data_IF_795720291421
#
_entry.id   IF_795720291421
#
_cell.length_a   1.000
_cell.length_b   1.000
_cell.length_c   1.000
_cell.angle_alpha   90.00
_cell.angle_beta   90.00
_cell.angle_gamma   90.00
#
_symmetry.space_group_name_H-M   'P 1'
#
loop_
_entity.id
_entity.type
_entity.pdbx_description
1 polymer ?
#
# COMPACT_ATOMS: atom_id res chain seq x y z
N UNK A 1 16.83 4.93 21.38
CA UNK A 1 15.33 4.28 21.05
C UNK A 1 15.78 3.47 20.05
N UNK A 2 15.59 2.08 20.53
CA UNK A 2 15.69 0.78 19.16
C UNK A 2 14.56 1.05 18.06
N UNK A 3 13.47 1.18 18.55
CA UNK A 3 12.54 0.82 17.68
C UNK A 3 12.44 2.60 16.59
N UNK A 4 12.77 3.87 17.33
CA UNK A 4 13.45 4.70 16.01
C UNK A 4 14.16 4.37 15.25
N UNK A 5 15.52 4.17 15.36
CA UNK A 5 16.30 3.36 14.46
C UNK A 5 15.95 2.26 13.36
N UNK A 6 14.72 2.07 13.78
CA UNK A 6 14.47 0.51 13.05
C UNK A 6 13.30 1.20 12.12
N UNK A 7 12.72 1.43 12.34
CA UNK A 7 11.91 3.02 11.09
C UNK A 7 12.53 4.07 10.48
N UNK A 8 13.71 4.61 11.18
CA UNK A 8 14.79 5.23 10.00
C UNK A 8 15.16 4.43 9.12
N UNK A 9 15.13 2.81 9.26
CA UNK A 9 15.69 1.92 8.35
C UNK A 9 14.54 1.47 7.06
N UNK A 10 13.66 2.00 7.27
CA UNK A 10 12.12 1.89 6.60
C UNK A 10 11.96 3.30 5.97
N UNK A 11 12.47 4.30 6.00
CA UNK A 11 12.17 5.75 5.52
C UNK A 11 12.60 5.68 4.16
N UNK A 12 11.25 5.61 3.49
CA UNK A 12 11.27 5.78 2.27
C UNK A 12 12.17 6.78 1.22
N UNK A 13 12.24 8.08 1.95
CA UNK A 13 12.96 9.20 1.25
C UNK A 13 14.52 9.25 1.19
N UNK A 14 14.60 8.26 2.32
CA UNK A 14 16.38 7.52 2.04
C UNK A 14 16.43 6.01 1.11
N UNK A 15 15.94 5.46 1.10
CA UNK A 15 15.57 3.80 0.42
C UNK A 15 15.75 4.65 -1.31
N UNK A 16 14.64 5.63 -1.23
CA UNK A 16 14.55 6.65 -2.88
C UNK A 16 15.88 7.10 -3.44
N UNK A 17 16.22 7.81 -2.53
CA UNK A 17 17.72 8.97 -2.44
C UNK A 17 19.01 7.68 -2.71
N UNK A 18 18.80 6.70 -1.92
CA UNK A 18 20.15 5.74 -2.80
C UNK A 18 20.04 5.02 -3.32
N UNK A 19 18.70 4.32 -3.82
CA UNK A 19 18.56 3.89 -5.40
C UNK A 19 18.45 5.05 -6.04
N UNK A 20 18.58 6.06 -6.21
CA UNK A 20 18.71 7.21 -7.28
C UNK A 20 20.22 7.36 -7.77
N UNK A 21 20.95 7.11 -6.34
CA UNK A 21 22.10 7.39 -6.43
C UNK A 21 22.93 6.73 -7.11
N UNK A 22 22.86 4.68 -6.58
CA UNK A 22 23.20 3.72 -6.91
C UNK A 22 23.12 3.34 -8.27
N UNK A 23 21.62 4.20 -9.22
CA UNK A 23 21.53 3.76 -10.62
C UNK A 23 21.67 5.00 -10.77
N UNK A 24 22.07 5.84 -10.75
CA UNK A 24 22.74 6.89 -11.75
C UNK A 24 24.09 6.93 -12.89
N UNK A 25 24.70 6.28 -12.94
CA UNK A 25 25.75 5.79 -13.87
C UNK A 25 25.38 5.07 -14.99
N UNK A 26 24.04 4.04 -14.91
CA UNK A 26 23.09 3.15 -15.92
C UNK A 26 22.05 3.88 -16.62
N UNK A 27 21.87 4.76 -15.37
CA UNK A 27 20.05 5.35 -16.10
C UNK A 27 20.03 6.05 -17.20
N UNK A 28 19.16 5.76 -18.41
CA UNK A 28 19.16 6.13 -19.31
C UNK A 28 17.34 6.89 -19.81
N UNK A 29 16.29 7.17 -18.65
CA UNK A 29 15.39 7.63 -18.09
C UNK A 29 15.24 8.94 -16.78
N UNK A 30 14.29 9.38 -17.12
CA UNK A 30 13.69 10.44 -16.31
C UNK A 30 12.86 9.83 -15.10
N UNK A 31 12.44 7.52 -15.46
CA UNK A 31 11.16 7.15 -14.73
C UNK A 31 12.40 7.33 -13.40
N UNK A 32 11.25 7.03 -12.24
CA UNK A 32 12.10 6.56 -11.14
C UNK A 32 13.11 5.38 -11.14
N UNK A 33 12.33 4.21 -11.08
CA UNK A 33 12.37 2.61 -11.53
C UNK A 33 12.51 2.56 -13.19
N UNK A 34 13.93 1.93 -12.91
CA UNK A 34 15.20 1.37 -14.20
C UNK A 34 14.75 -0.26 -14.23
N UNK A 35 14.96 -0.94 -15.12
CA UNK A 35 15.42 -2.11 -15.30
C UNK A 35 16.83 -2.56 -15.51
N UNK A 36 17.59 -3.52 -15.26
CA UNK A 36 18.95 -3.52 -14.81
C UNK A 36 19.02 -4.96 -15.20
N UNK A 37 18.11 -5.65 -16.13
CA UNK A 37 18.60 -6.84 -16.92
C UNK A 37 19.48 -6.63 -18.04
N UNK A 38 20.37 -7.72 -18.38
CA UNK A 38 21.15 -7.40 -19.81
C UNK A 38 20.49 -7.09 -21.04
N UNK A 39 20.66 -6.04 -21.75
CA UNK A 39 20.33 -5.12 -22.78
C UNK A 39 19.09 -4.37 -22.60
N UNK A 40 18.34 -4.44 -21.14
CA UNK A 40 17.10 -3.27 -21.03
C UNK A 40 17.97 -2.33 -19.54
N UNK A 41 19.03 -2.62 -19.27
CA UNK A 41 19.88 -1.72 -18.28
C UNK A 41 19.91 -0.28 -18.14
N UNK A 42 19.08 0.10 -17.15
CA UNK A 42 18.91 1.65 -17.46
C UNK A 42 17.41 2.06 -18.24
N UNK A 43 16.69 1.69 -18.74
CA UNK A 43 15.18 1.52 -19.37
C UNK A 43 14.57 1.88 -18.43
N UNK A 44 12.87 2.26 -18.71
CA UNK A 44 12.12 2.05 -17.87
C UNK A 44 11.49 0.92 -17.65
N UNK A 45 10.94 0.73 -16.20
CA UNK A 45 10.43 -0.71 -16.07
C UNK A 45 9.10 -0.56 -16.22
N UNK A 46 8.57 -1.56 -17.03
CA UNK A 46 7.20 -1.62 -17.29
C UNK A 46 6.19 -1.50 -16.35
N UNK A 47 5.00 -1.28 -16.06
CA UNK A 47 3.95 -1.46 -14.77
C UNK A 47 3.89 -3.29 -14.82
N UNK A 48 3.92 -4.40 -15.78
CA UNK A 48 4.00 -5.37 -15.40
C UNK A 48 5.15 -6.00 -14.37
N UNK A 49 6.48 -5.41 -15.05
CA UNK A 49 7.44 -5.86 -13.75
C UNK A 49 7.87 -5.80 -12.79
N UNK A 50 7.04 -3.83 -12.66
CA UNK A 50 6.71 -3.51 -11.43
C UNK A 50 6.18 -4.70 -10.35
N UNK A 51 4.90 -4.66 -11.29
CA UNK A 51 3.73 -5.27 -10.12
C UNK A 51 4.47 -6.79 -9.94
N UNK A 52 5.56 -7.63 -11.22
CA UNK A 52 6.12 -8.64 -10.73
C UNK A 52 6.67 -8.48 -9.36
N UNK A 53 7.66 -7.61 -9.84
CA UNK A 53 8.86 -6.93 -8.48
C UNK A 53 8.52 -6.76 -7.26
N UNK A 54 7.06 -6.43 -6.93
CA UNK A 54 6.09 -6.38 -5.61
C UNK A 54 5.79 -7.39 -5.14
N UNK A 55 5.02 -8.29 -6.17
CA UNK A 55 4.56 -9.57 -5.42
C UNK A 55 6.06 -10.47 -5.06
N UNK A 56 6.79 -10.93 -5.96
CA UNK A 56 8.19 -11.49 -5.28
C UNK A 56 8.48 -11.18 -4.36
N UNK A 57 8.75 -9.62 -4.02
CA UNK A 57 9.27 -9.20 -2.80
C UNK A 57 8.71 -9.62 -1.87
N UNK A 58 7.47 -9.35 -1.62
CA UNK A 58 6.29 -9.83 -0.51
C UNK A 58 6.11 -11.39 -0.21
N UNK A 59 6.27 -12.34 -1.45
CA UNK A 59 6.49 -13.73 -0.88
C UNK A 59 7.85 -14.04 -0.45
N UNK A 60 9.24 -13.27 -1.42
CA UNK A 60 10.15 -13.59 -0.07
C UNK A 60 10.22 -13.11 1.42
N UNK A 61 9.35 -12.08 1.23
CA UNK A 61 9.34 -11.55 3.12
C UNK A 61 8.85 -12.86 3.79
N UNK A 62 7.65 -13.31 3.30
CA UNK A 62 6.72 -14.34 4.03
C UNK A 62 7.34 -15.44 4.07
N UNK A 63 8.03 -15.90 3.44
CA UNK A 63 9.24 -16.67 3.28
C UNK A 63 10.29 -16.86 3.99
N UNK A 64 10.86 -15.70 4.34
CA UNK A 64 12.25 -15.05 5.20
C UNK A 64 11.93 -15.26 6.36
N UNK A 65 10.54 -14.74 6.97
CA UNK A 65 9.68 -15.11 8.24
C UNK A 65 9.11 -16.02 8.41
N UNK A 66 9.46 -17.14 7.79
CA UNK A 66 8.67 -18.80 7.89
C UNK A 66 7.10 -18.08 8.01
N UNK A 67 6.14 -17.70 7.68
CA UNK A 67 5.15 -17.34 7.64
C UNK A 67 4.37 -17.90 6.34
N UNK A 68 2.90 -18.67 6.23
CA UNK A 68 2.70 -18.82 5.36
C UNK A 68 1.63 -17.86 4.17
N UNK A 69 1.80 -17.94 3.19
CA UNK A 69 2.10 -17.07 2.04
C UNK A 69 0.46 -16.72 2.02
N UNK A 70 0.16 -15.45 2.01
CA UNK A 70 -0.97 -15.28 1.99
C UNK A 70 -1.96 -15.93 0.44
N UNK A 71 -3.04 -16.19 -0.13
CA UNK A 71 -3.88 -16.59 -1.17
C UNK A 71 -4.07 -15.02 -2.63
N UNK A 72 -3.49 -15.47 -3.35
CA UNK A 72 -3.91 -14.07 -4.75
C UNK A 72 -3.10 -13.06 -4.69
N UNK A 73 -1.66 -12.51 -3.57
CA UNK A 73 -1.18 -11.79 -3.89
C UNK A 73 -1.14 -10.79 -4.96
N UNK A 74 -1.66 -9.48 -5.21
CA UNK A 74 -1.48 -8.59 -6.09
C UNK A 74 -0.30 -7.74 -5.93
N UNK A 75 -0.31 -6.58 -6.91
CA UNK A 75 0.90 -5.33 -6.16
C UNK A 75 -0.16 -4.54 -5.40
N UNK A 76 -1.53 -4.57 -5.84
CA UNK A 76 -2.31 -3.45 -5.84
C UNK A 76 -2.68 -4.15 -4.16
N UNK A 77 -2.84 -5.39 -3.60
CA UNK A 77 -3.20 -6.00 -2.48
C UNK A 77 -1.88 -4.47 -1.58
N UNK A 78 -1.18 -4.58 -1.75
CA UNK A 78 -0.05 -3.34 -0.76
C UNK A 78 -0.73 -2.29 -0.25
N UNK A 79 -1.79 -1.79 -1.08
CA UNK A 79 -2.41 -0.30 -1.44
C UNK A 79 -3.36 -0.51 -0.45
N UNK A 80 -4.18 -1.53 -0.81
CA UNK A 80 -5.46 -2.20 0.71
C UNK A 80 -4.66 -2.18 1.70
N UNK A 81 -3.87 -3.37 1.58
CA UNK A 81 -3.42 -3.77 3.33
C UNK A 81 -3.19 -2.29 3.78
N UNK A 82 -2.12 -1.02 3.43
CA UNK A 82 -1.70 -0.19 3.70
C UNK A 82 -2.99 0.98 4.33
N UNK A 83 -3.63 1.16 3.09
CA UNK A 83 -5.25 2.01 3.80
C UNK A 83 -6.18 1.54 4.62
N UNK A 84 -6.15 0.33 4.90
CA UNK A 84 -7.08 -0.78 5.73
C UNK A 84 -6.29 -0.74 6.89
N UNK A 85 -4.90 -0.93 6.97
CA UNK A 85 -4.26 -0.35 7.90
C UNK A 85 -3.99 1.23 9.03
N UNK A 86 -4.57 1.98 7.83
CA UNK A 86 -4.44 3.74 8.74
C UNK A 86 -5.83 3.61 9.02
N UNK A 87 -6.74 3.32 8.53
CA UNK A 87 -8.09 2.98 9.06
C UNK A 87 -8.28 2.53 10.37
N UNK A 88 -8.03 1.48 10.65
CA UNK A 88 -7.72 1.10 11.67
C UNK A 88 -7.12 1.23 12.95
N UNK A 89 -6.02 2.57 12.45
CA UNK A 89 -5.39 3.21 13.41
C UNK A 89 -6.67 4.35 13.44
N UNK A 90 -7.73 4.84 13.09
CA UNK A 90 -8.69 6.12 13.12
C UNK A 90 -7.89 7.32 12.37
N UNK A 91 -7.60 6.97 11.42
CA UNK A 91 -6.96 8.40 10.28
C UNK A 91 -8.20 8.15 9.06
N UNK A 92 -8.85 9.60 9.44
CA UNK A 92 -10.45 9.66 8.45
C UNK A 92 -10.13 9.06 6.99
N UNK A 93 -11.14 9.01 6.62
CA UNK A 93 -11.53 8.33 5.26
C UNK A 93 -10.76 9.21 4.39
N UNK A 94 -11.53 10.31 4.58
CA UNK A 94 -11.13 11.96 3.74
C UNK A 94 -9.11 12.10 3.14
N UNK A 95 -8.64 11.85 4.64
CA UNK A 95 -7.08 11.80 4.78
C UNK A 95 -6.58 10.26 3.71
N UNK A 96 -7.48 9.40 4.27
CA UNK A 96 -7.10 7.99 3.50
C UNK A 96 -7.13 7.87 2.28
N UNK A 97 -8.49 8.84 1.71
CA UNK A 97 -8.72 9.00 0.08
C UNK A 97 -7.85 9.67 -0.70
N UNK A 98 -7.79 10.72 0.30
CA UNK A 98 -6.40 11.96 -0.38
C UNK A 98 -4.94 11.38 -0.76
N UNK A 99 -4.94 10.76 0.24
CA UNK A 99 -3.19 9.93 0.09
C UNK A 99 -3.13 8.52 -0.54
N UNK A 100 -4.15 8.29 -1.29
CA UNK A 100 -4.78 7.19 -2.09
C UNK A 100 -4.71 7.80 -3.24
N UNK A 101 -4.87 8.81 -3.25
CA UNK A 101 -5.58 9.33 -4.91
C UNK A 101 -6.78 8.54 -5.08
N UNK A 102 -7.57 8.65 -4.46
CA UNK A 102 -8.88 8.28 -4.93
C UNK A 102 -9.74 9.37 -4.86
N UNK A 103 -10.27 9.68 -5.95
CA UNK A 103 -11.74 10.94 -6.23
C UNK A 103 -12.53 10.73 -5.01
N UNK A 104 -12.77 9.28 -5.16
CA UNK A 104 -13.88 9.07 -4.11
C UNK A 104 -13.81 8.05 -3.08
N UNK A 105 -14.65 7.99 -1.39
CA UNK A 105 -14.33 7.46 -0.37
C UNK A 105 -15.10 6.02 -0.72
N UNK A 106 -16.00 5.79 -2.22
CA UNK A 106 -16.71 4.65 -2.18
C UNK A 106 -15.82 3.84 -3.04
N UNK A 107 -14.47 3.96 -3.74
CA UNK A 107 -13.59 3.29 -4.14
C UNK A 107 -12.73 2.43 -3.38
N UNK A 108 -12.69 3.42 -2.08
CA UNK A 108 -12.04 2.92 -0.72
C UNK A 108 -12.84 1.72 0.30
N UNK A 109 -14.40 1.87 0.40
CA UNK A 109 -14.93 1.03 0.22
C UNK A 109 -14.72 -0.47 -0.50
N UNK A 110 -15.15 -0.29 -1.90
CA UNK A 110 -15.42 -1.46 -2.75
C UNK A 110 -14.18 -1.95 -2.38
N UNK A 111 -12.66 -1.53 -1.75
CA UNK A 111 -11.33 -2.27 -2.60
C UNK A 111 -10.92 -2.93 -0.74
N UNK A 112 -11.13 -2.57 0.18
CA UNK A 112 -11.09 -2.70 1.58
C UNK A 112 -12.12 -3.51 2.39
N UNK A 113 -12.98 -3.99 1.82
CA UNK A 113 -13.86 -5.00 2.32
C UNK A 113 -14.33 -4.58 4.35
N UNK A 114 -14.56 -3.46 4.59
CA UNK A 114 -14.10 -3.17 5.88
C UNK A 114 -15.78 -3.50 6.88
N UNK A 115 -15.66 -4.89 6.83
CA UNK A 115 -17.02 -5.46 7.73
C UNK A 115 -17.07 -5.13 8.90
N UNK A 116 -15.27 -5.00 9.33
CA UNK A 116 -14.93 -5.33 10.58
C UNK A 116 -15.20 -4.24 11.50
N UNK A 117 -15.27 -2.61 11.18
CA UNK A 117 -15.75 -1.12 11.72
C UNK A 117 -16.81 -0.93 11.57
N UNK A 118 -17.45 -1.24 9.96
CA UNK A 118 -18.87 -0.61 9.78
C UNK A 118 -20.15 -1.08 10.93
N UNK A 119 -20.09 -2.38 11.67
CA UNK A 119 -20.85 -3.10 12.95
C UNK A 119 -20.62 -1.87 14.36
N UNK A 120 -20.05 -1.03 14.65
CA UNK A 120 -20.44 -0.37 15.64
C UNK A 120 -20.49 1.04 15.64
N UNK A 121 -21.66 1.38 14.79
CA UNK A 121 -22.76 2.49 14.86
C UNK A 121 -24.38 2.34 14.13
N UNK A 122 -24.27 1.74 14.75
CA UNK A 122 -26.05 1.29 15.11
C UNK A 122 -26.44 2.60 15.74
N UNK A 123 -25.30 3.92 15.86
CA UNK A 123 -26.36 5.13 15.88
C UNK A 123 -27.73 5.58 14.91
N UNK A 124 -27.23 5.27 13.75
CA UNK A 124 -28.41 5.78 12.88
C UNK A 124 -29.18 4.97 12.68
N UNK A 125 -28.79 3.72 12.69
CA UNK A 125 -30.33 2.46 12.91
C UNK A 125 -30.85 2.74 14.12
N UNK A 126 -30.55 3.10 15.36
CA UNK A 126 -31.47 3.56 16.09
C UNK A 126 -31.86 5.13 16.47
N UNK A 127 -31.72 5.92 16.07
CA UNK A 127 -32.36 7.10 15.86
C UNK A 127 -33.28 6.45 14.67
N UNK A 128 -33.22 6.33 13.05
CA UNK A 128 -34.46 5.98 12.31
C UNK A 128 -35.10 5.07 13.07
N UNK A 129 -35.08 3.53 13.82
CA UNK A 129 -36.12 2.99 14.87
C UNK A 129 -37.06 3.63 15.34
N UNK A 130 -35.94 4.92 15.91
CA UNK A 130 -37.21 5.45 17.31
C UNK A 130 -37.71 6.67 16.50
N UNK A 131 -37.57 6.83 15.08
CA UNK A 131 -38.78 7.54 14.28
C UNK A 131 -39.77 6.84 13.79
N UNK A 132 -39.51 5.64 13.43
CA UNK A 132 -40.75 4.81 13.01
C UNK A 132 -41.10 3.98 13.86
N UNK A 133 -41.20 3.77 15.08
CA UNK A 133 -41.85 3.53 16.11
C UNK A 133 -43.05 5.20 17.20
N UNK A 134 -43.91 5.40 15.98
CA UNK A 134 -44.93 6.55 16.34
C UNK A 134 -45.92 5.84 15.80
#
# INVERSE_FOLDING_TARGET
MPLERELYSLDVCRVLAFYTSRTAAVRKTQKLFICYDPGSEGSPVSPQHFSHWIVTTVKLAYKLAKRPLPTAIRAHSTRAIASSAAFLRGIPVEEICNAAMWSTPTTFVKHNRMDARMRSSTTFGKAVHSFVTV
#
